data_IF_170395660689
#
_entry.id   IF_170395660689
#
_cell.length_a   1.000
_cell.length_b   1.000
_cell.length_c   1.000
_cell.angle_alpha   90.00
_cell.angle_beta   90.00
_cell.angle_gamma   90.00
#
_symmetry.space_group_name_H-M   'P 1'
#
loop_
_entity.id
_entity.type
_entity.pdbx_description
1 polymer ?
#
# COMPACT_ATOMS: atom_id res chain seq x y z
N UNK A 1 -6.33 -16.39 19.62
CA UNK A 1 -5.74 -15.40 18.90
C UNK A 1 -6.64 -14.09 18.31
N UNK A 2 -7.01 -13.29 18.93
CA UNK A 2 -7.48 -12.22 17.93
C UNK A 2 -6.70 -12.17 17.27
N UNK A 3 -6.80 -12.54 15.85
CA UNK A 3 -5.88 -11.38 15.00
C UNK A 3 -7.09 -10.03 14.83
N UNK A 4 -6.81 -9.05 15.93
CA UNK A 4 -6.69 -7.68 14.94
C UNK A 4 -6.86 -7.38 13.64
N UNK A 5 -7.85 -7.33 13.09
CA UNK A 5 -7.82 -6.82 11.73
C UNK A 5 -6.85 -6.13 11.10
N UNK A 6 -5.74 -6.26 10.66
CA UNK A 6 -5.44 -5.13 9.35
C UNK A 6 -6.18 -4.48 8.81
N UNK A 7 -6.62 -3.15 9.50
CA UNK A 7 -7.52 -2.15 9.38
C UNK A 7 -7.59 -1.38 8.12
N UNK A 8 -6.76 -2.40 6.66
CA UNK A 8 -6.12 -2.15 5.46
C UNK A 8 -5.21 -0.03 5.41
N UNK A 9 -4.50 -0.11 6.58
CA UNK A 9 -4.08 1.17 7.05
C UNK A 9 -2.84 0.82 5.88
N UNK A 10 -2.59 2.25 5.57
CA UNK A 10 -1.56 2.10 3.96
C UNK A 10 -1.36 3.80 4.58
N UNK A 11 -0.04 4.31 4.26
CA UNK A 11 0.80 5.39 4.81
C UNK A 11 1.91 5.46 3.52
N UNK A 12 2.34 6.41 3.56
CA UNK A 12 3.64 7.20 2.65
C UNK A 12 4.66 7.14 3.52
N UNK A 13 6.11 7.38 2.75
CA UNK A 13 7.50 7.70 3.43
C UNK A 13 8.17 8.30 2.42
N UNK A 14 7.78 9.88 2.40
CA UNK A 14 8.62 10.91 1.72
C UNK A 14 10.15 10.92 1.93
N UNK A 15 11.22 10.55 0.70
CA UNK A 15 12.31 10.88 0.90
C UNK A 15 12.75 11.60 -0.49
N UNK A 16 13.89 12.94 0.58
CA UNK A 16 14.57 13.97 -0.77
C UNK A 16 15.63 13.66 0.20
N UNK A 17 17.18 13.45 -1.21
CA UNK A 17 18.23 13.79 -0.64
C UNK A 17 18.72 14.70 0.23
N UNK A 18 19.34 14.74 1.01
CA UNK A 18 19.77 15.38 1.83
C UNK A 18 20.83 16.34 1.38
N UNK A 19 21.19 16.92 0.51
CA UNK A 19 21.62 17.64 -0.29
C UNK A 19 21.28 19.14 -0.01
N UNK A 20 21.53 19.48 1.40
CA UNK A 20 21.63 21.32 1.67
C UNK A 20 21.28 22.50 0.57
N UNK A 21 22.21 22.16 -0.24
CA UNK A 21 21.89 22.80 -1.60
C UNK A 21 20.83 22.47 -2.63
N UNK A 22 20.04 21.53 -3.19
CA UNK A 22 19.31 21.19 -4.14
C UNK A 22 18.99 19.89 -4.03
N UNK A 23 17.76 19.31 -3.66
CA UNK A 23 17.25 18.03 -3.46
C UNK A 23 17.79 17.29 -4.66
N UNK A 24 18.48 16.72 -5.52
CA UNK A 24 18.62 15.91 -6.65
C UNK A 24 17.23 15.06 -7.48
N UNK A 25 16.61 14.59 -6.44
CA UNK A 25 15.03 14.25 -6.45
C UNK A 25 14.64 13.76 -5.23
N UNK A 26 13.03 13.99 -5.49
CA UNK A 26 12.21 13.95 -4.28
C UNK A 26 11.26 12.71 -4.58
N UNK A 27 11.05 11.47 -3.98
CA UNK A 27 9.74 10.81 -4.16
C UNK A 27 8.93 10.14 -3.13
N UNK A 28 8.04 9.70 -3.55
CA UNK A 28 7.18 8.87 -2.16
C UNK A 28 7.35 7.67 -2.53
N UNK A 29 6.88 6.45 -1.09
CA UNK A 29 6.66 5.42 -1.57
C UNK A 29 5.31 5.16 -0.13
N UNK A 30 3.86 4.49 -0.96
CA UNK A 30 3.21 3.75 -0.36
C UNK A 30 3.53 2.24 0.30
N UNK A 31 3.11 2.27 1.52
CA UNK A 31 3.25 1.33 2.00
C UNK A 31 1.88 0.41 2.93
N UNK A 32 1.91 -0.73 2.85
CA UNK A 32 0.96 -1.04 4.17
C UNK A 32 1.76 -1.47 5.20
N UNK A 33 0.96 -0.55 6.46
CA UNK A 33 0.88 -0.56 8.19
C UNK A 33 0.78 -1.67 8.30
N UNK A 34 1.77 -2.06 9.35
CA UNK A 34 1.75 -3.35 9.90
C UNK A 34 1.17 -3.08 11.00
N UNK A 35 0.39 -3.86 12.00
CA UNK A 35 -0.83 -3.60 12.96
C UNK A 35 -0.16 -3.23 13.73
N UNK A 36 -0.63 -2.56 14.88
CA UNK A 36 0.67 -1.44 15.72
C UNK A 36 1.38 -2.62 17.08
N UNK A 37 0.71 -3.45 17.04
CA UNK A 37 0.87 -5.02 18.01
C UNK A 37 1.99 -5.56 17.19
N UNK A 38 2.09 -5.69 15.86
CA UNK A 38 3.28 -6.02 14.71
C UNK A 38 4.49 -5.66 14.96
N UNK A 39 5.60 -6.37 15.25
CA UNK A 39 7.08 -5.63 15.06
C UNK A 39 7.53 -5.44 13.73
N UNK A 40 7.01 -6.08 13.04
CA UNK A 40 7.51 -6.44 11.15
C UNK A 40 6.95 -4.68 10.82
N UNK A 41 7.96 -4.51 9.98
CA UNK A 41 8.53 -2.85 9.34
C UNK A 41 7.20 -2.83 8.46
N UNK A 42 6.64 -1.70 7.86
CA UNK A 42 5.70 -1.14 7.28
C UNK A 42 6.42 -1.49 6.03
N UNK A 43 5.57 -2.33 5.02
CA UNK A 43 5.47 -2.92 3.88
C UNK A 43 5.42 -1.86 2.69
N UNK A 44 6.86 -1.77 1.81
CA UNK A 44 6.66 -1.05 0.62
C UNK A 44 5.87 -1.71 -0.11
N UNK A 45 4.88 -1.10 -0.60
CA UNK A 45 4.17 -1.66 -1.59
C UNK A 45 4.18 -0.97 -3.25
N UNK A 46 4.56 -0.12 -3.61
CA UNK A 46 5.03 1.22 -4.29
C UNK A 46 6.29 1.40 -4.73
N UNK A 47 6.58 1.73 -6.37
CA UNK A 47 8.41 2.03 -6.63
C UNK A 47 8.39 3.05 -6.05
N UNK A 48 9.66 3.91 -6.11
CA UNK A 48 9.80 5.59 -5.63
C UNK A 48 9.00 6.38 -7.31
N UNK A 49 7.33 6.71 -5.99
CA UNK A 49 6.93 7.82 -7.48
C UNK A 49 7.14 9.14 -6.40
N UNK A 50 7.45 10.01 -7.87
CA UNK A 50 7.77 11.13 -8.51
C UNK A 50 7.25 12.31 -8.47
N UNK A 51 6.17 11.83 -8.75
CA UNK A 51 4.90 12.63 -9.85
C UNK A 51 3.16 12.33 -9.04
N UNK A 52 2.62 13.60 -9.63
CA UNK A 52 1.35 12.89 -9.01
C UNK A 52 0.67 12.19 -10.12
N UNK A 53 1.14 12.38 -11.70
CA UNK A 53 0.47 11.10 -12.33
C UNK A 53 0.66 9.72 -12.33
N UNK A 54 2.26 9.79 -11.80
CA UNK A 54 2.93 8.28 -10.89
C UNK A 54 1.84 7.60 -9.83
N UNK A 55 2.03 8.69 -9.08
CA UNK A 55 1.22 8.28 -7.97
C UNK A 55 -0.65 7.96 -8.09
N UNK A 56 -1.17 9.02 -8.78
CA UNK A 56 -2.47 8.19 -9.65
C UNK A 56 -3.08 7.11 -10.44
N UNK A 57 -1.57 6.77 -11.04
CA UNK A 57 -1.62 5.43 -11.52
C UNK A 57 -1.54 4.48 -11.18
N UNK A 58 -0.53 4.36 -9.91
CA UNK A 58 -0.20 3.39 -9.00
C UNK A 58 -1.91 3.14 -8.35
N UNK A 59 -2.14 4.14 -8.13
CA UNK A 59 -3.54 4.04 -6.94
C UNK A 59 -4.69 3.28 -7.90
N UNK A 60 -5.05 3.89 -9.06
CA UNK A 60 -5.68 3.56 -9.71
C UNK A 60 -5.60 1.93 -10.05
N UNK A 61 -4.53 1.48 -10.62
CA UNK A 61 -4.47 0.50 -10.58
C UNK A 61 -4.20 -0.85 -9.59
N UNK A 62 -3.60 -0.32 -8.33
CA UNK A 62 -4.08 -1.27 -6.93
C UNK A 62 -5.45 -1.22 -6.65
N UNK A 63 -6.32 -0.09 -6.93
CA UNK A 63 -7.58 -0.39 -6.44
C UNK A 63 -8.53 -1.57 -7.50
N UNK A 64 -7.98 -0.98 -9.17
CA UNK A 64 -8.82 -2.19 -9.65
C UNK A 64 -8.53 -3.81 -9.21
N UNK A 65 -7.46 -3.80 -8.71
CA UNK A 65 -6.34 -5.30 -8.61
C UNK A 65 -7.33 -5.60 -7.27
N UNK A 66 -7.37 -4.37 -6.52
CA UNK A 66 -8.57 -4.81 -4.47
C UNK A 66 -9.73 -5.60 -4.84
N UNK A 67 -10.26 -4.80 -5.86
CA UNK A 67 -11.90 -4.91 -6.34
C UNK A 67 -11.85 -6.04 -7.27
N UNK A 68 -10.73 -6.61 -8.22
CA UNK A 68 -10.80 -7.98 -8.27
C UNK A 68 -10.46 -9.09 -7.01
N UNK A 69 -9.76 -9.02 -6.79
CA UNK A 69 -9.28 -9.75 -5.24
C UNK A 69 -10.71 -9.73 -4.77
N UNK A 70 -11.78 -8.71 -4.26
CA UNK A 70 -12.56 -8.76 -3.42
C UNK A 70 -13.90 -9.61 -3.66
N UNK A 71 -13.70 -9.51 -5.12
CA UNK A 71 -14.52 -10.08 -6.31
C UNK A 71 -14.67 -11.62 -6.17
N UNK A 72 -13.59 -11.83 -6.63
CA UNK A 72 -12.82 -13.49 -5.93
C UNK A 72 -12.70 -14.21 -4.65
N UNK A 73 -12.82 -13.55 -3.74
CA UNK A 73 -12.42 -13.73 -2.13
C UNK A 73 -13.77 -14.33 -1.99
N UNK A 74 -15.14 -13.10 -2.76
CA UNK A 74 -16.48 -13.43 -1.88
C UNK A 74 -16.90 -14.71 -2.74
N UNK A 75 -16.39 -15.11 -4.22
CA UNK A 75 -16.80 -16.30 -4.60
C UNK A 75 -16.16 -17.31 -3.89
N UNK A 76 -15.45 -16.93 -4.11
CA UNK A 76 -14.85 -18.77 -3.30
C UNK A 76 -15.42 -18.95 -1.73
N UNK A 77 -16.23 -18.00 -0.76
CA UNK A 77 -16.70 -18.32 -0.08
C UNK A 77 -17.88 -18.71 -0.28
N UNK A 78 -18.87 -18.52 -1.34
CA UNK A 78 -19.93 -18.28 -1.93
C UNK A 78 -19.87 -20.03 -2.29
N UNK A 79 -18.82 -20.49 -2.98
CA UNK A 79 -18.87 -21.87 -3.11
C UNK A 79 -18.24 -22.89 -2.17
N UNK A 80 -18.32 -22.21 -0.90
CA UNK A 80 -17.30 -23.10 0.50
C UNK A 80 -19.12 -23.36 1.00
N UNK A 81 -19.95 -22.85 1.01
CA UNK A 81 -21.39 -22.87 1.75
C UNK A 81 -21.69 -24.15 1.13
N UNK A 82 -22.19 -25.04 2.11
CA UNK A 82 -23.30 -25.87 1.83
C UNK A 82 -24.77 -25.43 0.91
#
# INVERSE_FOLDING_TARGET
>A
MQIEETKGRFGFHFSAGDDDARPSAAFVQIYVKSSAMSRAADLPISPHLMTAAEIDRFVDDAILALEALRNDAKSALAMGLP
#
